data_IF_242054355038
#
_entry.id   IF_242054355038
#
_cell.length_a   1.000
_cell.length_b   1.000
_cell.length_c   1.000
_cell.angle_alpha   90.00
_cell.angle_beta   90.00
_cell.angle_gamma   90.00
#
_symmetry.space_group_name_H-M   'P 1'
#
loop_
_entity.id
_entity.type
_entity.pdbx_description
1 polymer ?
#
# COMPACT_ATOMS: atom_id res chain seq x y z
N UNK A 1 9.86 16.91 -11.30
CA UNK A 1 9.97 15.19 -11.01
C UNK A 1 9.19 15.47 -9.87
N UNK A 2 9.50 15.77 -8.55
CA UNK A 2 8.79 15.32 -7.13
C UNK A 2 7.36 15.77 -6.83
N UNK A 3 6.68 16.98 -7.39
CA UNK A 3 6.01 17.45 -7.28
C UNK A 3 4.66 17.26 -7.83
N UNK A 4 5.56 17.09 -9.31
CA UNK A 4 4.85 16.64 -10.31
C UNK A 4 4.07 15.14 -10.35
N UNK A 5 4.56 14.38 -9.58
CA UNK A 5 4.62 12.74 -9.45
C UNK A 5 3.61 12.44 -8.05
N UNK A 6 3.91 13.68 -7.08
CA UNK A 6 2.60 13.31 -6.19
C UNK A 6 1.28 14.12 -6.53
N UNK A 7 1.40 15.06 -7.41
CA UNK A 7 0.31 15.55 -7.94
C UNK A 7 -0.26 14.84 -8.93
N UNK A 8 0.29 13.48 -9.38
CA UNK A 8 -0.19 12.45 -10.45
C UNK A 8 -0.88 11.41 -9.18
N UNK A 9 0.21 11.18 -8.15
CA UNK A 9 -0.92 9.70 -7.10
C UNK A 9 -1.87 10.61 -6.32
N UNK A 10 -2.10 12.03 -6.11
CA UNK A 10 -3.31 12.54 -5.70
C UNK A 10 -4.38 12.03 -6.38
N UNK A 11 -4.61 12.34 -7.76
CA UNK A 11 -5.47 12.30 -8.17
C UNK A 11 -5.62 10.62 -8.78
N UNK A 12 -5.16 9.71 -9.00
CA UNK A 12 -4.75 8.34 -8.30
C UNK A 12 -5.58 7.93 -7.14
N UNK A 13 -5.50 8.76 -6.29
CA UNK A 13 -6.20 8.62 -4.49
C UNK A 13 -7.67 9.33 -4.63
N UNK A 14 -7.87 10.20 -5.83
CA UNK A 14 -8.84 10.85 -5.32
C UNK A 14 -9.83 10.32 -6.68
N UNK A 15 -9.73 9.01 -7.06
CA UNK A 15 -10.64 9.05 -8.45
C UNK A 15 -10.93 7.71 -7.99
N UNK A 16 -12.65 7.94 -8.36
CA UNK A 16 -13.70 6.64 -8.15
C UNK A 16 -13.60 5.63 -9.39
N UNK A 17 -13.13 4.28 -8.63
CA UNK A 17 -12.96 3.37 -9.36
C UNK A 17 -13.75 2.11 -9.28
N UNK A 18 -13.90 1.44 -10.20
CA UNK A 18 -14.89 0.26 -10.52
C UNK A 18 -14.75 -1.05 -9.38
N UNK A 19 -14.63 -1.83 -8.60
CA UNK A 19 -14.78 -2.70 -7.99
C UNK A 19 -13.12 -3.75 -8.07
N UNK A 20 -12.99 -4.06 -9.60
CA UNK A 20 -12.08 -4.37 -9.73
C UNK A 20 -10.43 -3.86 -10.45
N UNK A 21 -10.73 -2.75 -9.69
CA UNK A 21 -9.47 -1.58 -9.78
C UNK A 21 -9.61 -1.28 -8.52
N UNK A 22 -8.08 -1.09 -7.93
CA UNK A 22 -7.62 -0.66 -6.51
C UNK A 22 -6.56 0.17 -6.41
N UNK A 23 -6.33 1.87 -6.34
CA UNK A 23 -5.20 2.45 -7.00
C UNK A 23 -3.71 2.19 -5.72
N UNK A 24 -4.61 1.73 -4.41
CA UNK A 24 -3.76 1.67 -3.20
C UNK A 24 -2.79 0.41 -3.95
N UNK A 25 -3.06 -0.33 -4.10
CA UNK A 25 -2.09 -1.81 -4.82
C UNK A 25 -1.16 -1.11 -6.28
N UNK A 26 -0.79 -0.04 -6.98
CA UNK A 26 -0.40 0.68 -7.60
C UNK A 26 0.94 1.33 -7.19
N UNK A 27 0.71 2.06 -5.92
CA UNK A 27 1.32 2.68 -5.59
C UNK A 27 1.50 3.07 -3.66
N UNK A 28 2.12 2.74 -2.96
CA UNK A 28 2.16 2.92 -1.26
C UNK A 28 1.63 4.65 -1.11
N UNK A 29 2.12 5.24 -1.94
CA UNK A 29 1.85 6.96 -1.60
C UNK A 29 -0.06 6.92 -1.66
N UNK A 30 -0.21 6.23 -3.10
CA UNK A 30 -1.90 6.10 -3.10
C UNK A 30 -2.23 5.91 -1.78
N UNK A 31 -2.03 4.56 -1.06
CA UNK A 31 -2.48 4.04 0.23
C UNK A 31 -2.21 5.40 1.45
N UNK A 32 -1.21 5.63 1.06
CA UNK A 32 -0.65 6.64 2.38
C UNK A 32 -1.35 7.99 2.24
N UNK A 33 -1.63 8.68 1.02
CA UNK A 33 -2.72 9.83 0.85
C UNK A 33 -4.40 9.56 1.46
N UNK A 34 -4.50 8.38 0.90
CA UNK A 34 -6.24 7.81 1.19
C UNK A 34 -6.31 7.78 2.77
N UNK A 35 -5.31 7.04 3.63
CA UNK A 35 -5.21 7.08 4.79
C UNK A 35 -4.74 8.20 5.72
N UNK A 36 -4.64 9.47 5.30
CA UNK A 36 -3.74 10.64 5.17
C UNK A 36 -2.72 10.76 6.21
N UNK A 37 -1.50 10.09 5.85
CA UNK A 37 -0.18 10.13 6.44
C UNK A 37 0.33 11.71 6.63
N UNK A 38 1.12 11.58 7.74
CA UNK A 38 1.85 12.84 7.49
C UNK A 38 2.50 12.94 6.72
N UNK A 39 2.51 14.39 6.09
CA UNK A 39 3.47 14.67 4.56
C UNK A 39 4.66 14.79 4.80
N UNK A 40 5.46 14.80 5.95
CA UNK A 40 7.09 14.55 6.27
C UNK A 40 7.52 12.84 5.72
N UNK A 41 6.28 11.83 6.32
CA UNK A 41 6.25 10.44 5.30
C UNK A 41 6.22 10.11 4.01
N UNK A 42 5.48 10.62 3.51
CA UNK A 42 4.91 10.86 2.06
C UNK A 42 5.92 11.50 1.50
N UNK A 43 6.68 13.01 1.74
CA UNK A 43 7.91 13.29 1.24
C UNK A 43 9.10 12.60 1.40
N UNK A 44 9.39 12.06 2.30
CA UNK A 44 10.78 11.03 2.36
C UNK A 44 10.47 9.79 1.80
N UNK A 45 9.37 9.02 1.47
CA UNK A 45 8.73 8.03 0.72
C UNK A 45 8.92 8.34 -0.84
N UNK A 46 8.57 9.31 -1.18
CA UNK A 46 8.75 10.20 -3.04
C UNK A 46 10.28 10.51 -2.95
N UNK A 47 11.15 11.01 -1.89
CA UNK A 47 12.62 10.98 -2.07
C UNK A 47 12.97 10.07 -2.40
N UNK A 48 12.51 8.87 -1.48
CA UNK A 48 13.31 6.90 -1.74
C UNK A 48 13.08 6.74 -2.88
N UNK A 49 11.94 6.91 -3.22
CA UNK A 49 11.67 6.54 -4.80
C UNK A 49 12.52 6.99 -6.08
N UNK A 50 12.57 8.47 -5.90
CA UNK A 50 13.80 8.86 -6.58
C UNK A 50 15.07 8.97 -6.43
N UNK A 51 15.78 8.59 -5.15
CA UNK A 51 16.99 8.49 -4.76
C UNK A 51 17.48 6.98 -4.82
N UNK A 52 16.10 6.02 -5.88
CA UNK A 52 16.87 4.66 -6.35
C UNK A 52 17.83 4.35 -6.93
N UNK A 53 18.95 3.90 -6.77
CA UNK A 53 20.53 3.84 -7.55
C UNK A 53 19.71 2.85 -9.11
N UNK A 54 18.94 2.29 -9.04
CA UNK A 54 18.15 1.75 -10.49
C UNK A 54 18.00 2.79 -11.59
N UNK A 55 17.84 4.14 -11.06
CA UNK A 55 17.81 5.49 -12.28
C UNK A 55 18.88 5.96 -12.46
N UNK A 56 20.51 5.34 -12.03
CA UNK A 56 21.75 5.35 -12.49
C UNK A 56 21.67 5.50 -13.76
N UNK A 57 21.05 4.74 -14.52
CA UNK A 57 22.03 4.17 -16.04
C UNK A 57 21.17 5.19 -16.98
N UNK A 58 20.28 5.77 -16.83
CA UNK A 58 19.58 7.19 -17.30
C UNK A 58 20.07 8.52 -17.18
N UNK A 59 20.99 9.15 -17.83
CA UNK A 59 21.67 10.57 -17.87
C UNK A 59 20.88 11.43 -17.32
N UNK A 60 19.73 11.53 -17.41
CA UNK A 60 18.48 12.17 -16.89
C UNK A 60 18.05 11.67 -15.72
N UNK A 61 17.76 10.61 -15.33
CA UNK A 61 17.44 10.67 -13.89
C UNK A 61 18.62 10.60 -12.68
N UNK A 62 19.68 10.34 -13.52
CA UNK A 62 21.20 10.27 -12.94
C UNK A 62 21.26 11.94 -11.43
N UNK A 63 21.18 13.47 -12.15
CA UNK A 63 20.44 14.19 -11.43
C UNK A 63 19.81 14.51 -10.63
N UNK A 64 18.53 13.94 -10.98
CA UNK A 64 17.65 13.73 -10.10
C UNK A 64 17.52 13.19 -9.05
N UNK A 65 18.50 11.77 -9.22
CA UNK A 65 18.96 11.09 -8.28
C UNK A 65 19.59 11.23 -7.12
N UNK A 66 20.72 12.14 -7.58
CA UNK A 66 21.37 12.98 -6.80
C UNK A 66 21.50 13.93 -5.86
N UNK A 67 20.13 14.47 -6.24
CA UNK A 67 19.37 15.49 -5.27
C UNK A 67 18.42 15.16 -4.29
N UNK A 68 18.15 13.76 -4.92
CA UNK A 68 16.69 13.52 -3.95
C UNK A 68 17.82 12.48 -2.90
N UNK A 69 18.85 12.03 -2.76
CA UNK A 69 20.31 11.52 -1.99
C UNK A 69 20.76 12.61 -1.11
N UNK A 70 20.83 13.74 -1.76
CA UNK A 70 21.64 14.89 -0.79
C UNK A 70 20.55 15.43 0.01
N UNK A 71 19.11 15.54 0.01
CA UNK A 71 17.57 15.36 0.34
C UNK A 71 17.44 14.78 1.44
N UNK A 72 18.30 13.68 1.19
CA UNK A 72 17.50 12.51 2.26
C UNK A 72 18.41 12.61 3.12
N UNK A 73 20.03 12.59 2.72
CA UNK A 73 21.10 12.96 4.12
C UNK A 73 20.79 14.27 4.95
N UNK A 74 20.01 15.36 4.20
CA UNK A 74 19.37 16.40 5.37
C UNK A 74 18.55 16.51 6.22
N UNK A 75 17.57 15.37 5.95
CA UNK A 75 16.70 15.02 6.84
C UNK A 75 16.94 14.81 7.90
N UNK A 76 16.45 15.85 9.39
CA UNK A 76 17.24 15.53 10.60
C UNK A 76 16.14 14.74 11.67
N UNK A 77 16.76 13.88 12.29
CA UNK A 77 16.29 12.96 12.82
C UNK A 77 14.57 12.96 13.73
N UNK A 78 14.80 14.65 14.12
CA UNK A 78 13.49 15.12 14.41
C UNK A 78 12.55 15.53 13.79
N UNK A 79 12.68 15.77 12.12
CA UNK A 79 12.05 15.72 11.02
C UNK A 79 11.22 14.71 10.93
N UNK A 80 11.23 13.35 10.43
CA UNK A 80 10.84 12.48 10.90
C UNK A 80 11.18 10.66 11.66
N UNK A 81 10.00 10.78 12.34
CA UNK A 81 10.07 9.59 13.17
C UNK A 81 10.15 8.19 12.70
N UNK A 82 11.00 7.76 12.28
CA UNK A 82 11.91 6.70 11.86
C UNK A 82 10.68 5.36 11.89
N UNK A 83 10.83 5.35 13.18
CA UNK A 83 10.25 4.70 13.85
C UNK A 83 8.42 4.18 12.98
N UNK A 84 7.25 5.49 12.79
CA UNK A 84 6.21 5.79 12.63
C UNK A 84 6.87 5.93 11.14
N UNK A 85 7.60 6.44 10.53
CA UNK A 85 8.36 5.74 9.20
C UNK A 85 8.10 4.38 8.75
N UNK A 86 8.76 3.48 9.83
CA UNK A 86 8.71 2.09 9.65
C UNK A 86 7.04 1.65 9.54
N UNK A 87 6.32 2.07 10.45
CA UNK A 87 5.17 1.78 10.66
C UNK A 87 4.09 1.81 9.39
N UNK A 88 4.10 2.82 8.80
CA UNK A 88 3.35 3.00 8.21
C UNK A 88 4.03 2.28 6.63
N UNK A 89 4.79 1.79 6.76
CA UNK A 89 5.47 1.30 5.12
C UNK A 89 5.08 -0.23 5.83
N UNK A 90 4.88 -0.87 7.01
CA UNK A 90 4.44 -2.25 7.70
C UNK A 90 3.31 -2.30 7.49
N UNK A 91 2.45 -1.02 7.24
CA UNK A 91 0.93 -1.18 7.44
C UNK A 91 0.67 -1.46 5.87
N UNK A 92 1.31 -0.67 5.14
CA UNK A 92 1.28 -0.85 3.38
C UNK A 92 1.67 -2.28 2.82
N UNK A 93 2.74 -2.69 3.84
CA UNK A 93 2.87 -4.11 3.61
C UNK A 93 2.06 -5.03 3.79
N UNK A 94 1.55 -5.18 4.78
CA UNK A 94 0.52 -6.00 5.20
C UNK A 94 -1.26 -5.65 4.56
N UNK A 95 -1.22 -4.35 4.06
CA UNK A 95 -2.53 -4.19 2.88
C UNK A 95 -2.71 -5.07 2.09
N UNK A 96 -0.94 -5.28 1.15
CA UNK A 96 -0.70 -5.98 0.53
C UNK A 96 -0.55 -7.95 0.31
N UNK A 97 -0.56 -7.96 1.28
CA UNK A 97 -0.28 -9.28 1.91
C UNK A 97 -1.85 -9.80 2.34
N UNK A 98 -2.59 -8.71 2.90
CA UNK A 98 -4.45 -9.46 3.22
C UNK A 98 -4.40 -9.73 1.68
N UNK A 99 -3.95 -8.66 0.97
CA UNK A 99 -5.00 -8.66 -0.34
C UNK A 99 -4.72 -10.03 -1.37
N UNK A 100 -3.40 -10.24 -1.05
CA UNK A 100 -2.88 -11.78 -1.88
C UNK A 100 -3.78 -13.01 -1.20
N UNK A 101 -3.87 -12.73 0.22
CA UNK A 101 -4.52 -13.78 0.98
C UNK A 101 -6.05 -13.66 0.12
N UNK A 102 -6.69 -12.48 0.38
CA UNK A 102 -8.36 -12.74 -0.13
C UNK A 102 -8.17 -13.27 -1.98
N UNK A 103 -7.18 -12.74 -2.83
CA UNK A 103 -7.65 -13.24 -4.31
C UNK A 103 -7.07 -14.37 -4.66
N UNK A 104 -6.51 -14.97 -3.59
CA UNK A 104 -5.75 -16.56 -3.68
C UNK A 104 -7.21 -17.38 -3.48
N UNK A 105 -7.73 -16.72 -2.12
CA UNK A 105 -8.85 -17.47 -1.21
C UNK A 105 -10.03 -17.67 -2.34
N UNK A 106 -9.92 -16.61 -2.92
CA UNK A 106 -11.39 -16.56 -3.65
C UNK A 106 -10.99 -17.23 -5.10
N UNK A 107 -9.77 -17.12 -5.56
CA UNK A 107 -9.28 -18.10 -6.78
C UNK A 107 -9.36 -19.74 -6.34
N UNK A 108 -9.37 -19.97 -4.84
CA UNK A 108 -9.46 -21.68 -4.61
C UNK A 108 -11.42 -21.61 -4.47
N UNK A 109 -11.88 -20.71 -4.27
CA UNK A 109 -13.02 -20.99 -4.03
C UNK A 109 -13.92 -20.93 -5.27
N UNK A 110 -13.34 -20.36 -6.38
CA UNK A 110 -13.68 -19.72 -7.40
C UNK A 110 -13.50 -21.84 -8.00
N UNK A 111 -12.62 -22.41 -7.72
CA UNK A 111 -12.65 -23.76 -8.61
C UNK A 111 -12.98 -24.86 -7.24
N UNK A 112 -13.75 -24.38 -6.51
CA UNK A 112 -14.05 -25.41 -5.64
C UNK A 112 -13.20 -26.03 -4.68
N UNK A 113 -12.51 -25.49 -4.36
CA UNK A 113 -11.49 -25.80 -2.96
C UNK A 113 -11.62 -25.19 -2.25
N UNK A 114 -12.13 -25.66 -1.49
CA UNK A 114 -13.02 -24.88 -0.19
C UNK A 114 -12.34 -24.95 0.77
N UNK A 115 -11.52 -25.86 1.10
CA UNK A 115 -10.57 -26.34 2.03
C UNK A 115 -8.95 -25.58 2.16
N UNK A 116 -8.50 -25.33 0.77
CA UNK A 116 -7.40 -24.35 0.66
C UNK A 116 -8.51 -23.06 0.82
N UNK A 117 -8.90 -22.70 0.18
CA UNK A 117 -10.28 -20.82 0.18
C UNK A 117 -10.00 -20.32 1.42
N UNK A 118 -10.73 -21.56 1.93
CA UNK A 118 -11.15 -21.12 3.87
C UNK A 118 -10.09 -20.54 4.66
N UNK A 119 -8.69 -21.34 4.10
CA UNK A 119 -7.19 -21.17 4.98
C UNK A 119 -7.01 -19.60 4.80
N UNK A 120 -6.96 -19.79 3.63
CA UNK A 120 -6.32 -17.71 2.93
C UNK A 120 -7.94 -17.08 3.17
N UNK A 121 -8.70 -17.00 3.54
CA UNK A 121 -9.66 -16.53 3.51
C UNK A 121 -9.79 -16.07 5.42
N UNK A 122 -9.56 -17.16 5.92
CA UNK A 122 -9.57 -16.65 7.34
C UNK A 122 -8.23 -15.80 7.46
N UNK A 123 -6.69 -16.11 7.05
CA UNK A 123 -5.68 -15.06 6.83
C UNK A 123 -6.19 -13.67 6.47
N UNK A 124 -6.98 -13.74 5.48
CA UNK A 124 -7.03 -12.60 4.42
C UNK A 124 -8.56 -11.68 5.94
N UNK A 125 -9.46 -12.47 6.67
CA UNK A 125 -10.14 -11.76 7.38
C UNK A 125 -9.48 -11.05 8.21
N UNK A 126 -8.62 -11.65 9.11
CA UNK A 126 -7.77 -11.40 10.61
C UNK A 126 -7.04 -10.24 10.25
N UNK A 127 -6.16 -10.82 9.37
CA UNK A 127 -5.51 -9.06 8.66
C UNK A 127 -6.26 -8.00 8.78
N UNK A 128 -7.19 -8.58 8.13
CA UNK A 128 -8.26 -6.88 7.20
C UNK A 128 -9.11 -6.10 8.86
N UNK A 129 -9.16 -7.01 9.75
CA UNK A 129 -9.64 -6.84 10.74
C UNK A 129 -8.57 -5.80 11.82
N UNK A 130 -7.28 -6.22 11.76
CA UNK A 130 -6.22 -5.25 12.31
C UNK A 130 -5.82 -3.71 11.69
N UNK A 131 -6.08 -4.27 9.84
CA UNK A 131 -6.10 -3.13 9.15
C UNK A 131 -6.91 -2.39 9.64
N UNK A 132 -8.44 -2.76 9.66
CA UNK A 132 -9.34 -1.62 9.77
C UNK A 132 -9.48 -0.67 11.06
N UNK A 133 -9.32 -1.27 12.18
CA UNK A 133 -9.03 -0.89 13.45
C UNK A 133 -7.66 0.37 13.44
N UNK A 134 -7.31 0.44 12.53
CA UNK A 134 -6.27 1.53 12.25
C UNK A 134 -6.52 2.69 11.42
N UNK A 135 -7.93 2.07 10.81
CA UNK A 135 -8.72 3.46 9.52
C UNK A 135 -9.54 2.65 8.74
N UNK A 136 -10.42 3.53 8.11
CA UNK A 136 -11.74 2.90 7.46
C UNK A 136 -10.69 2.33 5.93
N UNK A 137 -10.22 3.57 5.40
CA UNK A 137 -9.14 3.00 4.53
C UNK A 137 -7.77 2.13 4.04
N UNK A 138 -7.62 1.93 5.69
CA UNK A 138 -6.52 0.28 5.45
C UNK A 138 -6.33 -1.07 5.10
N UNK A 139 -8.10 -0.88 4.63
CA UNK A 139 -8.11 -2.70 4.72
C UNK A 139 -8.83 -2.27 3.36
N UNK A 140 -9.61 -3.92 3.19
CA UNK A 140 -10.73 -4.00 2.07
C UNK A 140 -12.23 -4.25 2.72
N UNK A 141 -13.37 -4.35 1.86
CA UNK A 141 -14.41 -4.78 2.44
C UNK A 141 -14.99 -5.59 3.14
N UNK A 142 -15.26 -5.56 4.38
CA UNK A 142 -15.24 -6.55 5.42
C UNK A 142 -16.46 -7.52 4.96
N UNK A 143 -17.45 -6.91 4.51
CA UNK A 143 -18.92 -7.72 3.80
C UNK A 143 -18.43 -8.71 3.19
N UNK A 144 -17.50 -8.40 1.88
CA UNK A 144 -17.22 -9.22 1.00
C UNK A 144 -15.99 -10.54 1.63
N UNK A 145 -15.31 -9.91 2.08
CA UNK A 145 -14.33 -11.50 2.92
C UNK A 145 -15.64 -12.21 3.81
N UNK A 146 -16.39 -10.99 4.60
CA UNK A 146 -16.60 -11.98 5.96
C UNK A 146 -17.91 -13.02 5.17
N UNK A 147 -18.13 -12.54 3.87
CA UNK A 147 -19.67 -13.40 3.33
C UNK A 147 -18.64 -14.74 2.78
N UNK A 148 -17.63 -14.88 1.52
CA UNK A 148 -16.95 -16.01 1.05
C UNK A 148 -16.23 -16.87 2.16
N UNK A 149 -15.95 -16.04 3.29
CA UNK A 149 -15.22 -17.17 4.61
C UNK A 149 -16.90 -18.02 4.85
N UNK A 150 -17.69 -17.58 5.37
CA UNK A 150 -18.37 -17.77 6.12
C UNK A 150 -19.25 -19.25 4.72
N UNK A 151 -18.97 -19.08 3.55
CA UNK A 151 -20.12 -19.64 2.19
C UNK A 151 -19.13 -20.81 2.28
N UNK A 152 -17.37 -20.87 2.38
CA UNK A 152 -16.56 -21.97 2.32
C UNK A 152 -16.71 -22.93 3.32
N UNK A 153 -17.65 -22.71 4.38
CA UNK A 153 -18.10 -23.19 5.53
C UNK A 153 -19.41 -24.09 5.75
N UNK A 154 -20.11 -23.90 4.50
CA UNK A 154 -21.58 -24.03 4.09
C UNK A 154 -21.28 -25.11 3.05
#
# INVERSE_FOLDING_TARGET
>A
AIKLEYSRLVKLAQEDTPPETDYRLHHVIVYFIQNQAPKKIIEKTLLEQFADRNLSFDERCHNIMKVAQAKIEMIKPEEVNMEEYEEWHQDYRKFRETTMYLIIGLENFQRESYIDSLLFLICAYQNNKELLSKGPYRGHDEELISHYRRECLL
#
